data_IF_006664278614
#
_entry.id   IF_006664278614
#
_cell.length_a   1.000
_cell.length_b   1.000
_cell.length_c   1.000
_cell.angle_alpha   90.00
_cell.angle_beta   90.00
_cell.angle_gamma   90.00
#
_symmetry.space_group_name_H-M   'P 1'
#
loop_
_entity.id
_entity.type
_entity.pdbx_description
1 polymer ?
#
# COMPACT_ATOMS: atom_id res chain seq x y z
N UNK A 1 -0.50 -15.37 -1.49
CA UNK A 1 0.74 -14.15 -0.75
C UNK A 1 -0.08 -13.32 -0.17
N UNK A 2 0.72 -12.53 1.23
CA UNK A 2 -0.06 -11.66 2.03
C UNK A 2 1.11 -10.71 1.85
N UNK A 3 0.64 -9.43 2.34
CA UNK A 3 1.24 -8.84 2.52
C UNK A 3 1.41 -7.76 4.17
N UNK A 4 2.20 -7.45 4.52
CA UNK A 4 1.96 -6.56 5.70
C UNK A 4 2.20 -4.52 4.91
N UNK A 5 1.31 -4.22 5.23
CA UNK A 5 0.82 -3.06 4.61
C UNK A 5 1.84 -2.02 4.95
N UNK A 6 2.87 -0.89 4.38
CA UNK A 6 3.22 0.16 4.63
C UNK A 6 2.09 1.00 5.78
N UNK A 7 2.56 1.86 6.65
CA UNK A 7 3.98 1.58 7.61
C UNK A 7 4.14 0.41 8.30
N UNK A 8 3.26 -0.86 8.37
CA UNK A 8 3.60 -1.87 9.73
C UNK A 8 4.74 -3.02 9.02
N UNK A 9 5.19 -2.82 7.62
CA UNK A 9 6.39 -3.23 7.58
C UNK A 9 7.59 -2.85 7.70
N UNK A 10 7.66 -1.63 8.33
CA UNK A 10 8.85 -1.17 9.24
C UNK A 10 9.45 -1.93 10.62
N UNK A 11 7.91 -2.40 10.89
CA UNK A 11 8.36 -3.02 12.52
C UNK A 11 7.53 -4.31 12.60
N UNK A 12 7.04 -4.83 11.46
CA UNK A 12 6.77 -6.52 11.53
C UNK A 12 7.22 -7.26 10.24
N UNK A 13 8.81 -7.53 10.26
CA UNK A 13 9.47 -7.80 9.26
C UNK A 13 9.31 -9.68 9.49
N UNK A 14 8.62 -9.69 8.57
CA UNK A 14 8.24 -11.55 9.09
C UNK A 14 9.29 -12.15 7.33
N UNK A 15 10.38 -12.86 8.12
CA UNK A 15 11.43 -13.11 7.17
C UNK A 15 10.29 -14.00 6.52
N UNK A 16 9.76 -14.38 5.57
CA UNK A 16 9.82 -15.51 4.57
C UNK A 16 8.36 -16.04 4.40
N UNK A 17 7.83 -16.77 5.51
CA UNK A 17 7.02 -17.58 5.87
C UNK A 17 6.39 -17.49 7.54
N UNK A 18 5.16 -17.04 6.67
CA UNK A 18 4.19 -17.68 8.43
C UNK A 18 3.38 -18.53 8.29
N UNK A 19 3.53 -19.67 9.04
CA UNK A 19 2.40 -20.93 9.14
C UNK A 19 2.75 -21.24 7.54
N UNK A 20 3.91 -21.35 7.02
CA UNK A 20 4.09 -21.76 5.82
C UNK A 20 3.76 -21.52 4.22
N UNK A 21 2.60 -19.89 4.63
CA UNK A 21 2.40 -19.04 3.33
C UNK A 21 3.44 -17.78 3.53
N UNK A 22 3.96 -17.25 1.73
CA UNK A 22 5.10 -16.34 2.12
C UNK A 22 4.11 -14.99 2.29
N UNK A 23 4.79 -13.97 3.28
CA UNK A 23 4.92 -12.84 3.58
C UNK A 23 5.45 -12.05 3.31
N UNK A 24 4.94 -10.71 2.75
CA UNK A 24 5.77 -9.57 1.94
C UNK A 24 5.89 -8.54 3.16
N UNK A 25 6.36 -7.69 3.74
CA UNK A 25 6.58 -6.71 3.97
C UNK A 25 6.73 -5.48 3.26
N UNK A 26 5.99 -4.32 3.57
CA UNK A 26 6.25 -3.56 2.34
C UNK A 26 6.19 -2.56 3.28
N UNK A 27 7.73 -1.66 3.25
CA UNK A 27 8.21 -0.54 4.15
C UNK A 27 7.95 0.65 3.93
N UNK A 28 8.02 1.65 4.47
CA UNK A 28 7.90 2.98 4.07
C UNK A 28 6.67 3.91 4.52
N UNK A 29 6.33 4.50 3.80
CA UNK A 29 5.77 5.29 2.76
C UNK A 29 7.09 6.11 2.59
N UNK A 30 8.37 6.10 2.14
CA UNK A 30 8.96 6.98 2.20
C UNK A 30 9.15 8.46 0.72
N UNK A 31 9.24 9.58 0.83
CA UNK A 31 9.33 10.61 0.12
C UNK A 31 11.11 10.93 -0.10
N UNK A 32 11.07 11.85 -1.31
CA UNK A 32 12.52 12.43 -1.68
C UNK A 32 13.28 12.99 -0.38
N UNK A 33 12.59 13.55 0.22
CA UNK A 33 13.11 14.54 1.58
C UNK A 33 12.77 13.91 2.69
N UNK A 34 13.18 13.98 3.99
CA UNK A 34 12.46 13.68 4.93
C UNK A 34 11.16 14.39 5.74
N UNK A 35 10.40 14.08 6.09
CA UNK A 35 9.37 14.38 6.58
C UNK A 35 9.35 14.04 8.04
N UNK A 36 9.83 14.69 9.19
CA UNK A 36 10.19 13.75 10.90
C UNK A 36 8.66 14.62 11.03
N UNK A 37 8.91 13.61 12.88
CA UNK A 37 8.14 14.21 13.84
C UNK A 37 6.20 12.97 13.59
N UNK A 38 6.59 11.53 13.22
CA UNK A 38 5.67 10.88 12.91
C UNK A 38 5.18 10.07 14.39
N UNK A 39 6.07 10.38 15.82
CA UNK A 39 5.61 9.74 17.02
C UNK A 39 4.09 11.28 17.69
N UNK A 40 5.20 12.51 17.19
CA UNK A 40 4.02 13.81 17.39
C UNK A 40 2.60 13.15 16.85
N UNK A 41 2.87 12.98 15.26
CA UNK A 41 1.59 12.99 14.40
C UNK A 41 0.77 11.70 14.70
N UNK A 42 1.27 10.68 14.84
CA UNK A 42 0.51 9.33 15.75
C UNK A 42 -0.24 9.75 17.14
N UNK A 43 1.03 10.44 18.38
CA UNK A 43 0.12 10.51 19.18
C UNK A 43 -1.29 11.93 19.05
N UNK A 44 -1.23 12.79 18.10
CA UNK A 44 -2.01 13.95 17.78
C UNK A 44 -3.31 13.52 16.97
N UNK A 45 -2.67 12.42 15.94
CA UNK A 45 -4.02 12.16 14.96
C UNK A 45 -4.18 10.55 14.85
N UNK A 46 -3.63 8.94 15.74
CA UNK A 46 -4.18 8.11 15.64
C UNK A 46 -5.48 8.19 16.64
N UNK A 47 -6.28 7.86 16.04
CA UNK A 47 -7.65 7.65 16.94
C UNK A 47 -8.70 6.17 16.08
N UNK A 48 -9.10 5.36 17.05
CA UNK A 48 -9.59 4.03 17.29
C UNK A 48 -11.13 4.80 16.86
N UNK A 49 -12.42 4.43 16.22
CA UNK A 49 -13.52 4.64 15.80
C UNK A 49 -14.28 3.32 15.85
N UNK A 50 -15.48 3.35 15.52
CA UNK A 50 -16.52 2.20 15.51
C UNK A 50 -16.36 1.56 14.06
N UNK A 51 -15.91 2.16 13.44
CA UNK A 51 -15.67 1.46 11.70
C UNK A 51 -13.89 1.44 11.56
N UNK A 52 -13.12 1.49 12.05
CA UNK A 52 -12.25 1.66 12.39
C UNK A 52 -10.86 2.49 12.45
N UNK A 53 -9.69 2.23 12.22
CA UNK A 53 -8.68 3.59 12.51
C UNK A 53 -8.53 4.76 11.65
N UNK A 54 -8.69 6.09 12.50
CA UNK A 54 -8.63 7.38 11.76
C UNK A 54 -7.13 7.89 12.02
N UNK A 55 -6.27 8.31 11.20
CA UNK A 55 -5.15 9.10 11.13
C UNK A 55 -4.78 10.59 10.02
N UNK A 56 -3.85 11.23 10.73
CA UNK A 56 -3.47 12.45 9.77
C UNK A 56 -1.67 12.13 9.40
N UNK A 57 -1.38 11.11 9.52
CA UNK A 57 0.23 10.74 9.23
C UNK A 57 1.08 11.47 8.47
N UNK A 58 0.30 11.81 7.55
CA UNK A 58 0.81 13.01 6.18
C UNK A 58 2.18 12.30 5.97
N UNK A 59 2.25 11.04 5.57
CA UNK A 59 3.65 10.81 4.82
C UNK A 59 5.21 10.89 5.85
N UNK A 60 4.92 10.91 7.04
CA UNK A 60 6.27 11.03 8.04
C UNK A 60 7.28 9.93 8.18
N UNK A 61 7.85 10.19 7.72
CA UNK A 61 9.11 9.25 7.54
C UNK A 61 10.83 9.96 7.36
N UNK A 62 11.85 8.90 7.28
CA UNK A 62 12.79 10.08 7.28
C UNK A 62 13.58 10.13 6.15
N UNK A 63 13.07 9.69 4.94
CA UNK A 63 13.89 10.09 3.24
C UNK A 63 13.93 8.82 3.07
N UNK A 64 14.28 8.97 1.52
CA UNK A 64 14.68 7.50 0.74
C UNK A 64 16.04 7.28 0.97
N UNK A 65 16.90 7.85 1.53
CA UNK A 65 18.01 7.51 1.93
C UNK A 65 18.00 6.38 3.03
N UNK A 66 17.30 6.82 3.93
CA UNK A 66 17.39 5.54 4.90
C UNK A 66 16.33 4.48 4.59
N UNK A 67 15.40 5.13 3.79
CA UNK A 67 14.34 4.05 3.34
C UNK A 67 15.42 3.06 2.55
N UNK A 68 16.55 3.40 1.69
CA UNK A 68 17.05 2.12 1.21
C UNK A 68 18.17 1.96 2.18
N UNK A 69 18.55 2.29 2.64
CA UNK A 69 19.30 1.29 4.15
C UNK A 69 18.93 0.15 5.11
N UNK A 70 17.57 0.86 5.39
CA UNK A 70 16.77 -0.14 6.27
C UNK A 70 15.59 -1.26 5.22
N UNK A 71 15.64 -1.25 4.41
CA UNK A 71 14.88 -1.93 3.47
C UNK A 71 16.00 -3.46 3.21
N UNK A 72 15.02 -4.27 3.59
CA UNK A 72 15.39 -5.20 2.95
C UNK A 72 15.32 -6.04 1.94
N UNK A 73 15.90 -6.52 0.67
CA UNK A 73 15.99 -6.96 -0.64
C UNK A 73 14.49 -7.98 -0.80
N UNK A 74 14.21 -8.59 0.20
CA UNK A 74 12.92 -9.50 0.30
C UNK A 74 11.75 -8.81 0.25
N UNK A 75 11.92 -7.24 0.66
CA UNK A 75 10.69 -6.41 1.47
C UNK A 75 10.21 -5.81 0.14
N UNK A 76 9.06 -4.96 0.06
CA UNK A 76 8.52 -3.95 -0.92
C UNK A 76 8.89 -2.72 -0.62
N UNK A 77 9.43 -1.86 -1.00
CA UNK A 77 10.09 -0.17 -0.27
C UNK A 77 8.74 0.88 -1.13
N UNK A 78 7.46 0.74 -0.11
CA UNK A 78 6.52 2.09 -0.27
C UNK A 78 7.20 3.44 -0.62
N UNK A 79 6.73 4.10 -1.43
CA UNK A 79 7.43 5.57 -2.05
C UNK A 79 6.28 6.30 -2.72
N UNK A 80 6.43 7.71 -2.43
CA UNK A 80 5.74 8.68 -2.36
C UNK A 80 6.21 9.95 -3.19
N UNK A 81 5.66 10.27 -4.43
CA UNK A 81 5.90 11.72 -4.77
C UNK A 81 5.20 12.56 -4.25
N UNK A 82 5.55 13.88 -4.00
CA UNK A 82 5.12 14.85 -3.17
C UNK A 82 5.34 16.49 -4.23
N UNK A 83 6.18 16.38 -5.04
CA UNK A 83 7.05 17.27 -6.22
C UNK A 83 6.98 17.01 -7.24
N UNK A 84 6.75 17.61 -8.52
CA UNK A 84 6.14 17.48 -10.07
C UNK A 84 7.82 16.44 -10.19
N UNK A 85 9.06 16.60 -9.93
CA UNK A 85 10.47 15.68 -10.54
C UNK A 85 10.43 14.90 -9.13
N UNK A 86 9.89 14.20 -8.36
CA UNK A 86 9.87 13.10 -7.43
C UNK A 86 10.24 12.34 -7.93
N UNK A 87 9.09 11.70 -8.98
CA UNK A 87 9.24 10.25 -10.00
C UNK A 87 10.62 10.29 -10.62
N UNK A 88 11.16 11.03 -10.94
CA UNK A 88 12.41 10.92 -11.60
C UNK A 88 13.72 10.64 -10.44
N UNK A 89 13.67 11.49 -9.64
CA UNK A 89 14.65 11.71 -8.83
C UNK A 89 14.45 10.40 -7.86
N UNK A 90 13.24 10.14 -7.64
CA UNK A 90 13.39 8.50 -6.90
C UNK A 90 13.35 7.24 -7.91
N UNK A 91 13.15 7.44 -8.59
CA UNK A 91 13.51 5.95 -9.93
C UNK A 91 15.50 6.11 -10.08
N UNK A 92 16.08 7.26 -9.91
CA UNK A 92 17.28 7.44 -10.03
C UNK A 92 18.21 7.00 -9.28
N UNK A 93 17.54 7.26 -7.93
CA UNK A 93 18.08 6.67 -6.51
C UNK A 93 17.75 5.42 -6.29
N UNK A 94 16.83 4.90 -6.33
CA UNK A 94 16.03 3.84 -6.10
C UNK A 94 16.57 2.18 -6.69
N UNK A 95 17.71 1.51 -6.09
CA UNK A 95 18.42 0.73 -6.95
C UNK A 95 17.40 -0.50 -7.60
N UNK A 96 17.84 -0.97 -9.07
CA UNK A 96 17.07 -0.90 -10.09
C UNK A 96 16.49 -2.63 -9.35
N UNK A 97 17.24 -3.40 -8.73
CA UNK A 97 16.89 -4.75 -7.72
C UNK A 97 16.17 -4.86 -6.47
N UNK A 98 15.63 -3.47 -6.51
CA UNK A 98 14.58 -3.35 -4.76
C UNK A 98 13.29 -3.58 -5.70
N UNK A 99 12.09 -3.90 -5.08
CA UNK A 99 11.02 -4.10 -5.49
C UNK A 99 10.31 -2.87 -4.77
N UNK A 100 8.99 -1.97 -5.60
CA UNK A 100 8.68 -0.92 -5.43
C UNK A 100 6.68 -0.79 -4.88
N UNK A 101 6.44 -0.37 -4.60
CA UNK A 101 4.96 0.01 -4.21
C UNK A 101 4.82 1.50 -4.47
N UNK A 102 4.58 1.87 -5.42
CA UNK A 102 4.32 3.42 -5.49
C UNK A 102 2.80 3.92 -4.81
N UNK A 103 3.03 4.23 -4.01
CA UNK A 103 1.61 5.48 -3.19
C UNK A 103 1.76 6.46 -3.51
N UNK A 104 0.61 6.61 -4.53
CA UNK A 104 -0.45 7.66 -5.33
C UNK A 104 -1.68 7.93 -4.90
N UNK A 105 -1.84 7.64 -3.50
CA UNK A 105 -2.86 7.37 -3.11
C UNK A 105 -3.64 8.14 -1.41
N UNK A 106 -2.54 8.60 -0.72
CA UNK A 106 -2.05 9.32 0.97
C UNK A 106 -3.14 10.27 0.99
N UNK A 107 -4.39 9.74 1.39
CA UNK A 107 -5.33 11.10 1.50
C UNK A 107 -4.85 12.45 2.59
N UNK A 108 -3.69 11.89 3.30
CA UNK A 108 -3.43 13.11 3.89
C UNK A 108 -2.37 13.87 3.46
N UNK A 109 -1.93 13.74 1.91
CA UNK A 109 -1.57 15.17 1.41
C UNK A 109 -2.28 15.61 0.43
N UNK A 110 -1.88 16.91 -0.23
CA UNK A 110 -2.97 17.68 -0.48
C UNK A 110 -2.36 17.33 -2.05
N UNK A 111 -1.44 16.85 -2.50
CA UNK A 111 -1.47 16.83 -4.42
C UNK A 111 -0.41 15.93 -4.40
N UNK A 112 -0.51 14.61 -4.95
CA UNK A 112 0.02 13.57 -5.78
C UNK A 112 0.57 13.92 -6.93
N UNK A 113 1.30 14.19 -7.53
CA UNK A 113 1.74 14.55 -9.24
C UNK A 113 1.48 13.31 -9.55
N UNK A 114 0.96 13.47 -10.94
CA UNK A 114 0.65 12.43 -12.17
C UNK A 114 1.64 11.15 -11.88
N UNK A 115 1.22 9.84 -11.91
CA UNK A 115 2.18 8.37 -11.79
C UNK A 115 2.89 8.73 -13.43
N UNK A 116 4.41 8.62 -13.08
CA UNK A 116 5.40 8.54 -14.20
C UNK A 116 5.47 6.71 -14.64
N UNK A 117 5.16 6.60 -15.98
CA UNK A 117 5.67 5.19 -16.14
C UNK A 117 6.58 4.66 -16.37
N UNK A 118 8.33 5.47 -15.92
CA UNK A 118 9.46 5.29 -15.60
C UNK A 118 9.64 4.06 -14.71
N UNK A 119 8.63 3.74 -13.64
CA UNK A 119 9.14 2.57 -12.87
C UNK A 119 8.35 1.09 -14.20
N UNK A 120 7.09 1.24 -15.10
CA UNK A 120 6.97 0.60 -15.43
C UNK A 120 7.56 -0.14 -16.27
N UNK A 121 8.60 0.27 -16.81
CA UNK A 121 9.81 -0.54 -17.42
C UNK A 121 10.73 -1.27 -17.30
N UNK A 122 10.77 -1.09 -15.67
CA UNK A 122 11.85 -1.92 -14.93
C UNK A 122 11.48 -2.99 -14.90
N UNK A 123 12.31 -4.49 -14.92
CA UNK A 123 11.87 -5.67 -15.10
C UNK A 123 11.96 -5.79 -13.08
N UNK A 124 11.55 -4.86 -12.28
CA UNK A 124 11.81 -5.52 -10.72
C UNK A 124 10.10 -6.25 -10.54
N UNK A 125 10.42 -7.39 -9.81
CA UNK A 125 9.78 -8.79 -8.84
C UNK A 125 8.41 -7.94 -8.38
N UNK A 126 8.77 -6.99 -7.96
CA UNK A 126 7.40 -6.17 -7.67
C UNK A 126 6.97 -4.53 -7.87
N UNK A 127 6.38 -4.13 -8.96
CA UNK A 127 6.33 -2.60 -8.94
C UNK A 127 4.93 -2.29 -8.91
N UNK A 128 4.24 -2.35 -7.55
CA UNK A 128 2.75 -1.96 -7.60
C UNK A 128 2.44 -0.34 -7.11
N UNK A 129 1.39 -0.30 -8.10
CA UNK A 129 0.48 1.46 -7.99
C UNK A 129 -0.18 0.90 -7.09
N UNK A 130 -0.26 1.78 -5.76
CA UNK A 130 -1.18 1.65 -4.39
C UNK A 130 -2.00 2.86 -4.74
N UNK A 131 -3.78 2.14 -5.41
CA UNK A 131 -4.12 3.46 -5.57
C UNK A 131 -5.69 3.68 -4.28
N UNK A 132 -6.12 5.07 -4.72
CA UNK A 132 -7.10 5.92 -3.35
C UNK A 132 -8.67 4.41 -3.53
N UNK A 133 -9.07 4.71 -2.50
CA UNK A 133 -10.63 3.55 -2.42
C UNK A 133 -11.68 4.07 -3.65
N UNK A 134 -11.14 6.05 -3.97
CA UNK A 134 -12.12 6.57 -4.25
C UNK A 134 -12.02 6.88 -5.91
N UNK A 135 -10.66 5.74 -6.90
CA UNK A 135 -10.32 5.77 -7.69
C UNK A 135 -11.19 5.70 -8.91
N UNK A 136 -11.63 6.09 -10.21
CA UNK A 136 -12.62 5.58 -11.02
C UNK A 136 -11.88 4.78 -11.53
N UNK A 137 -12.85 4.21 -12.78
CA UNK A 137 -12.00 3.73 -13.94
C UNK A 137 -11.19 3.70 -14.88
N UNK A 138 -11.85 5.07 -15.05
CA UNK A 138 -10.56 5.98 -16.20
C UNK A 138 -9.06 6.12 -15.78
N UNK A 139 -9.22 6.14 -14.38
CA UNK A 139 -7.54 6.24 -13.89
C UNK A 139 -7.04 4.98 -13.54
N UNK A 140 -7.77 3.76 -13.98
CA UNK A 140 -7.19 2.21 -13.71
C UNK A 140 -6.79 1.91 -14.89
N UNK A 141 -7.69 2.74 -15.93
CA UNK A 141 -7.21 2.35 -17.51
C UNK A 141 -5.90 3.05 -17.95
N UNK A 142 -5.73 4.17 -17.10
CA UNK A 142 -4.59 5.14 -17.13
C UNK A 142 -3.39 4.54 -16.63
N UNK A 143 -3.63 3.69 -14.92
CA UNK A 143 -2.61 3.22 -14.82
C UNK A 143 -2.41 2.02 -15.69
N UNK A 144 -3.14 1.32 -15.90
CA UNK A 144 -2.45 -0.67 -17.13
C UNK A 144 -2.11 0.31 -17.89
N UNK A 145 -2.81 1.34 -18.75
CA UNK A 145 -2.30 1.44 -20.03
C UNK A 145 -0.63 2.60 -19.93
N UNK A 146 -0.36 2.80 -19.22
CA UNK A 146 1.24 3.37 -18.56
C UNK A 146 2.11 2.05 -18.49
N UNK A 147 1.13 0.40 -18.27
CA UNK A 147 2.64 -0.44 -17.94
C UNK A 147 2.51 -1.00 -16.65
N UNK A 148 1.65 -0.61 -16.00
CA UNK A 148 1.87 -1.44 -14.63
C UNK A 148 0.38 -2.71 -14.74
N UNK A 149 1.17 -3.70 -13.84
CA UNK A 149 0.53 -4.89 -14.22
C UNK A 149 0.03 -5.47 -12.85
N UNK A 150 0.71 -4.67 -11.74
CA UNK A 150 0.17 -4.68 -9.97
C UNK A 150 -0.41 -3.77 -9.78
N UNK A 151 -1.60 -4.04 -9.20
CA UNK A 151 -2.23 -2.71 -8.33
C UNK A 151 -2.67 -3.29 -6.77
N UNK A 152 -2.37 -2.34 -5.92
CA UNK A 152 -2.75 -2.23 -4.58
C UNK A 152 -4.19 -1.73 -3.97
N UNK A 153 -5.18 -2.13 -3.87
CA UNK A 153 -6.45 -1.68 -3.75
C UNK A 153 -6.78 -2.07 -2.35
N UNK A 154 -6.90 -1.57 -1.43
CA UNK A 154 -6.50 -0.06 -1.39
C UNK A 154 -6.37 1.01 -0.21
N UNK A 155 -5.84 2.61 -0.10
CA UNK A 155 -5.96 2.83 0.82
C UNK A 155 -6.92 3.27 1.64
N UNK A 156 -6.63 4.26 3.08
CA UNK A 156 -7.43 4.80 3.72
C UNK A 156 -8.69 5.60 2.67
N UNK A 157 -9.80 5.32 3.28
CA UNK A 157 -11.02 6.76 2.72
C UNK A 157 -10.53 7.54 3.59
N UNK A 158 -10.62 8.95 2.64
CA UNK A 158 -10.52 10.42 2.56
C UNK A 158 -11.87 10.74 3.55
N UNK A 159 -11.52 11.52 5.04
CA UNK A 159 -12.38 12.59 5.12
C UNK A 159 -11.73 13.87 5.81
N UNK A 160 -12.72 14.87 5.95
CA UNK A 160 -12.34 15.70 6.75
C UNK A 160 -11.54 15.83 7.74
N UNK A 161 -11.16 14.29 8.50
CA UNK A 161 -10.31 14.37 10.11
C UNK A 161 -9.34 13.32 9.46
N UNK A 162 -8.85 13.24 8.50
CA UNK A 162 -7.83 12.37 8.03
C UNK A 162 -7.89 11.05 7.36
N UNK A 163 -7.33 10.18 6.75
CA UNK A 163 -7.88 8.55 6.42
C UNK A 163 -8.38 7.90 7.55
N UNK A 164 -9.41 7.16 6.95
CA UNK A 164 -9.82 6.01 7.38
C UNK A 164 -9.49 4.52 7.27
N UNK A 165 -9.33 3.93 8.33
CA UNK A 165 -9.53 2.77 7.69
C UNK A 165 -10.36 1.31 8.34
N UNK A 166 -10.87 0.35 7.79
CA UNK A 166 -10.87 -0.66 8.55
C UNK A 166 -12.44 -1.06 7.62
N UNK A 167 -13.61 -1.48 7.78
CA UNK A 167 -14.86 -2.49 7.24
C UNK A 167 -15.18 -1.10 5.90
N UNK A 168 -15.19 0.19 6.19
CA UNK A 168 -15.35 1.33 5.50
C UNK A 168 -14.72 0.67 4.09
N UNK A 169 -13.61 0.62 3.91
CA UNK A 169 -12.32 0.04 2.95
C UNK A 169 -13.19 -1.11 2.00
N UNK A 170 -14.05 -2.22 2.22
CA UNK A 170 -14.18 -3.06 1.86
C UNK A 170 -15.13 -2.94 0.48
N UNK A 171 -16.01 -2.49 0.52
CA UNK A 171 -16.57 -2.25 -1.19
C UNK A 171 -16.08 -1.37 -1.66
N UNK A 172 -15.23 -0.59 -1.49
CA UNK A 172 -14.40 0.34 -2.66
C UNK A 172 -13.53 -0.68 -3.46
N UNK A 173 -12.81 -2.09 -2.19
CA UNK A 173 -11.90 -2.15 -2.65
C UNK A 173 -12.52 -3.53 -3.89
N UNK A 174 -13.21 -3.99 -3.46
CA UNK A 174 -14.37 -5.07 -4.07
C UNK A 174 -14.60 -4.50 -5.68
N UNK A 175 -15.16 -3.19 -5.45
CA UNK A 175 -15.68 -2.46 -6.93
C UNK A 175 -14.39 -2.23 -7.91
N UNK A 176 -13.11 -2.12 -7.04
CA UNK A 176 -11.77 -2.13 -7.53
C UNK A 176 -11.39 -3.26 -8.39
N UNK A 177 -11.65 -4.30 -7.66
CA UNK A 177 -11.30 -5.70 -7.80
C UNK A 177 -12.17 -6.18 -8.69
N UNK A 178 -13.42 -6.33 -8.79
CA UNK A 178 -14.51 -6.64 -10.15
C UNK A 178 -14.07 -5.94 -10.72
N UNK A 179 -13.53 -4.60 -11.14
CA UNK A 179 -13.32 -3.63 -12.37
C UNK A 179 -12.54 -4.28 -13.10
N UNK A 180 -11.15 -4.62 -12.39
CA UNK A 180 -9.92 -4.59 -13.02
C UNK A 180 -9.95 -6.42 -13.55
N UNK A 181 -10.54 -7.24 -12.84
CA UNK A 181 -10.49 -8.27 -13.06
C UNK A 181 -11.53 -8.67 -14.47
N UNK A 182 -12.64 -7.79 -14.53
CA UNK A 182 -13.39 -7.58 -15.68
C UNK A 182 -12.82 -7.44 -17.22
N UNK A 183 -11.83 -6.16 -16.26
CA UNK A 183 -11.24 -5.29 -17.77
C UNK A 183 -9.98 -5.50 -17.83
N UNK A 184 -9.37 -6.15 -17.25
CA UNK A 184 -8.06 -5.75 -17.07
C UNK A 184 -7.48 -7.36 -16.76
N UNK A 185 -7.93 -9.08 -16.80
CA UNK A 185 -7.64 -10.16 -16.25
C UNK A 185 -6.40 -10.21 -16.30
N UNK A 186 -5.37 -9.52 -16.48
CA UNK A 186 -3.92 -10.02 -16.88
C UNK A 186 -3.03 -9.04 -15.38
N UNK A 187 -4.07 -8.16 -15.08
CA UNK A 187 -3.46 -7.33 -13.83
C UNK A 187 -3.44 -8.22 -12.42
N UNK A 188 -2.15 -8.32 -11.91
CA UNK A 188 -2.71 -9.06 -10.24
C UNK A 188 -2.72 -7.63 -9.25
N UNK A 189 -3.93 -8.03 -8.86
CA UNK A 189 -4.74 -7.79 -7.31
C UNK A 189 -4.15 -8.24 -6.03
N UNK A 190 -3.29 -6.93 -5.28
CA UNK A 190 -3.27 -7.10 -3.86
C UNK A 190 -4.57 -6.21 -3.28
N UNK A 191 -5.54 -6.84 -2.66
CA UNK A 191 -6.79 -6.53 -2.15
C UNK A 191 -6.41 -6.23 -0.40
N UNK A 192 -6.86 -5.29 0.28
CA UNK A 192 -6.59 -5.28 1.63
C UNK A 192 -7.73 -4.28 1.81
N UNK A 193 -7.58 -3.77 3.38
CA UNK A 193 -8.93 -2.70 4.13
C UNK A 193 -10.03 -3.72 4.71
N UNK A 194 -9.80 -3.47 6.21
CA UNK A 194 -10.74 -4.22 6.71
C UNK A 194 -10.73 -6.13 7.09
N UNK A 195 -9.69 -6.28 6.82
CA UNK A 195 -9.05 -7.62 7.11
C UNK A 195 -8.62 -8.21 8.36
N UNK A 196 -9.59 -8.33 9.17
CA UNK A 196 -9.82 -8.73 10.63
C UNK A 196 -9.82 -10.36 10.75
N UNK A 197 -9.97 -10.91 9.85
CA UNK A 197 -10.37 -12.38 9.94
C UNK A 197 -10.01 -13.26 9.22
N UNK A 198 -10.09 -14.53 8.91
CA UNK A 198 -9.95 -15.63 7.63
C UNK A 198 -10.94 -15.45 6.52
N UNK A 199 -12.04 -15.24 6.99
CA UNK A 199 -13.77 -14.36 6.16
C UNK A 199 -13.26 -13.51 5.63
N UNK A 200 -12.83 -12.58 5.73
CA UNK A 200 -12.67 -11.29 5.62
C UNK A 200 -11.41 -11.65 3.93
N UNK A 201 -10.49 -12.13 4.27
CA UNK A 201 -9.53 -12.49 3.69
C UNK A 201 -9.95 -13.32 2.59
N UNK A 202 -10.76 -14.13 2.86
CA UNK A 202 -11.94 -15.26 1.97
C UNK A 202 -12.30 -14.54 1.33
N UNK A 203 -13.10 -13.15 1.69
CA UNK A 203 -14.19 -12.81 0.73
C UNK A 203 -13.44 -11.94 -0.44
N UNK A 204 -11.99 -11.50 -0.36
CA UNK A 204 -11.25 -10.93 -1.71
C UNK A 204 -10.85 -12.15 -2.45
N UNK A 205 -10.44 -13.13 -1.90
CA UNK A 205 -10.03 -14.04 -2.28
C UNK A 205 -11.05 -14.99 -3.77
N UNK A 206 -12.03 -14.77 -2.89
CA UNK A 206 -13.52 -15.39 -3.92
C UNK A 206 -13.60 -14.30 -4.98
N UNK A 207 -13.51 -13.11 -4.72
CA UNK A 207 -13.88 -12.47 -5.62
C UNK A 207 -12.80 -12.09 -6.66
N UNK A 208 -11.71 -12.44 -6.73
CA UNK A 208 -10.34 -12.87 -7.71
C UNK A 208 -9.52 -11.93 -7.70
N UNK A 209 -8.70 -11.61 -6.18
CA UNK A 209 -7.81 -11.28 -5.31
C UNK A 209 -6.59 -12.25 -5.35
N UNK A 210 -5.17 -11.52 -6.34
CA UNK A 210 -4.26 -12.79 -6.26
C UNK A 210 -3.80 -12.74 -5.11
N UNK A 211 -3.57 -11.58 -4.39
CA UNK A 211 -3.16 -11.20 -3.01
C UNK A 211 -3.74 -10.49 -1.72
N UNK A 212 -3.61 -11.00 -0.83
CA UNK A 212 -4.04 -10.32 0.61
C UNK A 212 -3.36 -8.90 1.44
N UNK A 213 -3.62 -7.78 1.71
CA UNK A 213 -3.02 -6.61 2.46
C UNK A 213 -3.46 -6.78 3.46
N UNK A 214 -2.21 -6.80 4.79
CA UNK A 214 -2.98 -6.74 5.75
C UNK A 214 -2.37 -5.17 6.89
N UNK A 215 -3.21 -4.19 7.07
CA UNK A 215 -2.81 -2.97 7.38
C UNK A 215 -3.34 -2.95 8.74
N UNK A 216 -4.26 -2.15 9.27
CA UNK A 216 -5.04 -1.99 10.93
C UNK A 216 -5.07 -3.24 11.37
N UNK A 217 -5.06 -4.70 11.18
CA UNK A 217 -5.01 -5.61 11.81
C UNK A 217 -3.61 -5.86 12.48
N UNK A 218 -2.93 -5.21 12.10
CA UNK A 218 -1.26 -5.18 12.27
C UNK A 218 -1.20 -4.82 14.03
N UNK A 219 -2.05 -3.29 14.49
CA UNK A 219 -2.10 -2.95 15.89
C UNK A 219 -2.60 -4.43 16.79
N UNK A 220 -2.90 -5.72 16.45
CA UNK A 220 -3.11 -6.55 17.23
C UNK A 220 -2.38 -7.87 16.28
N UNK A 221 -0.84 -7.90 16.42
CA UNK A 221 -0.24 -8.90 15.67
C UNK A 221 -0.93 -9.84 15.47
N UNK A 222 -0.97 -10.70 17.06
CA UNK A 222 -1.56 -12.10 17.17
C UNK A 222 -2.69 -12.51 16.62
N UNK A 223 -3.49 -11.90 15.71
CA UNK A 223 -4.71 -12.16 14.79
C UNK A 223 -4.19 -12.52 13.38
N UNK A 224 -2.56 -12.12 12.92
CA UNK A 224 -2.07 -11.98 11.92
C UNK A 224 -1.79 -13.66 11.53
N UNK A 225 -1.59 -14.08 12.14
CA UNK A 225 -1.26 -15.65 12.44
C UNK A 225 -2.82 -16.43 11.81
N UNK A 226 -3.52 -16.64 12.66
CA UNK A 226 -5.01 -17.03 12.67
C UNK A 226 -5.89 -16.30 11.09
N UNK A 227 -5.16 -15.47 10.37
CA UNK A 227 -5.61 -14.77 9.20
C UNK A 227 -4.76 -15.84 8.14
N UNK A 228 -4.15 -15.89 8.10
CA UNK A 228 -2.80 -16.77 7.65
C UNK A 228 -2.83 -18.08 7.23
N UNK A 229 -3.01 -18.57 8.31
CA UNK A 229 -3.57 -20.15 8.70
C UNK A 229 -4.49 -20.30 7.85
#
# INVERSE_FOLDING_TARGET
MYFISAPFGNYLQYTNFLSGKPVISVTGTFTVKPRPGLVKQIIKTLRYTKTGWRNQLGLRNPGIFQGIENTSPKSVMSIASLEPNDWKILYEIVPKNMSVELNISCPNVDKHPNLSKIFSKDDRKWCIVKVPPIITNKQIDRIVNLGYKQIHASNTVPTAKGGLSGSVIVEHTLRILDYIKTTHPDVEVIAGGGVYSKQDAKTYIDAGADHISLGTVCFTPWKIKRIIN
#
